data_IF_988508557661
#
_entry.id   IF_988508557661
#
_cell.length_a   1.000
_cell.length_b   1.000
_cell.length_c   1.000
_cell.angle_alpha   90.00
_cell.angle_beta   90.00
_cell.angle_gamma   90.00
#
_symmetry.space_group_name_H-M   'P 1'
#
loop_
_entity.id
_entity.type
_entity.pdbx_description
1 polymer ?
#
# COMPACT_ATOMS: atom_id res chain seq x y z
N UNK A 1 0.70 7.26 -1.27
CA UNK A 1 1.81 7.99 -2.54
C UNK A 1 1.95 7.05 -3.27
N UNK A 2 2.87 6.74 -4.03
CA UNK A 2 3.78 5.40 -4.77
C UNK A 2 4.86 5.24 -4.28
N UNK A 3 5.57 4.26 -4.19
CA UNK A 3 6.47 3.62 -3.64
C UNK A 3 7.28 3.21 -4.64
N UNK A 4 8.16 3.60 -5.58
CA UNK A 4 8.41 2.45 -6.89
C UNK A 4 10.23 2.15 -6.60
N UNK A 5 10.14 0.85 -6.11
CA UNK A 5 11.69 0.81 -5.30
C UNK A 5 12.82 0.24 -6.44
N UNK A 6 12.17 0.05 -7.69
CA UNK A 6 12.71 0.00 -8.79
C UNK A 6 13.52 1.18 -9.44
N UNK A 7 12.82 2.02 -9.22
CA UNK A 7 14.06 3.42 -9.44
C UNK A 7 14.85 3.83 -7.43
N UNK A 8 14.09 3.76 -6.98
CA UNK A 8 14.83 3.75 -5.80
C UNK A 8 16.16 3.05 -5.07
N UNK A 9 15.79 1.55 -5.53
CA UNK A 9 16.82 0.83 -5.38
C UNK A 9 17.08 -0.16 -6.84
N UNK A 10 17.62 0.25 -7.61
CA UNK A 10 17.61 -0.20 -9.04
C UNK A 10 18.37 -1.90 -8.95
N UNK A 11 19.68 -1.70 -8.07
CA UNK A 11 20.25 -2.55 -7.40
C UNK A 11 20.14 -3.19 -5.87
N UNK A 12 20.50 -4.04 -5.62
CA UNK A 12 21.08 -4.30 -4.45
C UNK A 12 21.64 -3.30 -4.35
N UNK A 13 22.09 -2.56 -2.51
CA UNK A 13 22.81 -1.58 -2.48
C UNK A 13 23.64 -2.58 -1.85
N UNK A 14 23.69 -3.47 -1.30
CA UNK A 14 24.81 -4.98 -0.63
C UNK A 14 23.63 -6.13 -0.40
N UNK A 15 24.84 -7.09 0.83
CA UNK A 15 24.19 -8.20 0.76
C UNK A 15 23.85 -8.64 2.43
N UNK A 16 23.53 -7.61 3.05
CA UNK A 16 23.46 -7.46 4.57
C UNK A 16 22.10 -6.49 4.80
N UNK A 17 20.99 -6.72 5.05
CA UNK A 17 20.25 -6.00 5.15
C UNK A 17 19.84 -5.06 7.16
N UNK A 18 21.27 -5.25 7.67
CA UNK A 18 21.10 -4.54 8.59
C UNK A 18 22.36 -3.20 8.22
N UNK A 19 23.02 -3.42 7.12
CA UNK A 19 23.73 -1.82 6.60
C UNK A 19 23.49 -0.85 5.53
N UNK A 20 22.88 0.16 5.79
CA UNK A 20 22.36 1.07 4.83
C UNK A 20 23.12 1.39 4.14
N UNK A 21 23.81 0.61 2.65
CA UNK A 21 24.74 1.79 1.79
C UNK A 21 24.04 2.29 1.10
N UNK A 22 24.23 4.13 1.63
CA UNK A 22 23.17 5.12 1.19
C UNK A 22 23.41 5.35 -0.34
N UNK A 23 24.74 5.56 -1.08
CA UNK A 23 24.98 5.04 -2.77
C UNK A 23 23.94 3.72 -3.02
N UNK A 24 23.35 3.15 -2.69
CA UNK A 24 22.52 2.36 -3.50
C UNK A 24 20.96 2.91 -3.40
N UNK A 25 20.73 3.64 -2.54
CA UNK A 25 18.99 4.78 -2.40
C UNK A 25 18.82 5.47 -2.88
N UNK A 26 18.79 6.08 -4.51
CA UNK A 26 18.56 6.42 -5.34
C UNK A 26 17.34 7.76 -4.98
N UNK A 27 17.69 9.07 -4.94
CA UNK A 27 16.72 10.03 -4.96
C UNK A 27 17.16 11.33 -5.78
N UNK A 28 17.24 10.99 -7.34
CA UNK A 28 17.61 11.68 -8.20
C UNK A 28 17.08 12.71 -8.55
N UNK A 29 17.22 13.99 -8.93
CA UNK A 29 16.41 14.68 -9.31
C UNK A 29 15.65 14.57 -10.73
N UNK A 30 14.35 14.84 -11.37
CA UNK A 30 13.64 14.54 -11.86
C UNK A 30 13.10 12.82 -11.84
N UNK A 31 13.37 11.75 -11.04
CA UNK A 31 12.87 10.84 -10.81
C UNK A 31 11.49 10.98 -10.21
N UNK A 32 10.86 9.54 -10.23
CA UNK A 32 9.33 9.94 -9.83
C UNK A 32 9.42 9.58 -8.52
N UNK A 33 10.73 9.01 -7.45
CA UNK A 33 10.99 8.44 -6.08
C UNK A 33 11.29 10.22 -6.03
N UNK A 34 12.11 11.09 -6.51
CA UNK A 34 12.02 12.57 -5.91
C UNK A 34 11.05 13.58 -5.94
N UNK A 35 10.19 12.85 -6.89
CA UNK A 35 9.02 13.71 -7.02
C UNK A 35 7.85 13.65 -6.12
N UNK A 36 7.50 12.47 -5.52
CA UNK A 36 6.94 11.95 -4.64
C UNK A 36 7.44 12.44 -3.70
N UNK A 37 8.74 12.41 -2.85
CA UNK A 37 9.39 13.03 -1.69
C UNK A 37 8.98 14.56 -1.70
N UNK A 38 9.43 15.20 -2.75
CA UNK A 38 8.73 16.43 -2.74
C UNK A 38 7.40 17.10 -2.69
N UNK A 39 6.28 16.17 -3.10
CA UNK A 39 5.33 16.30 -3.13
C UNK A 39 4.48 16.12 -1.28
N UNK A 40 5.29 15.22 -0.91
CA UNK A 40 4.84 14.61 0.55
C UNK A 40 5.58 15.67 1.31
N UNK A 41 6.41 16.70 1.15
CA UNK A 41 7.42 17.55 1.91
C UNK A 41 6.12 19.12 1.50
N UNK A 42 5.66 19.24 0.55
CA UNK A 42 4.42 20.27 0.47
C UNK A 42 3.56 19.88 0.81
N UNK A 43 2.92 18.53 0.91
CA UNK A 43 1.60 18.43 1.53
C UNK A 43 1.43 18.39 2.97
N UNK A 44 2.14 17.39 3.30
CA UNK A 44 2.46 16.97 5.05
C UNK A 44 2.31 18.27 5.63
N UNK A 45 2.89 19.29 5.32
CA UNK A 45 3.04 20.32 6.71
C UNK A 45 1.35 20.66 6.84
N UNK A 46 0.60 20.63 5.88
CA UNK A 46 -1.00 20.89 5.64
C UNK A 46 -1.35 19.94 6.62
N UNK A 47 -1.14 19.32 7.29
CA UNK A 47 -1.83 18.41 8.38
C UNK A 47 -2.26 17.09 7.76
N UNK A 48 -2.04 16.67 6.69
CA UNK A 48 -2.84 15.51 5.44
C UNK A 48 -1.38 14.61 5.78
N UNK A 49 -2.47 13.41 6.31
CA UNK A 49 -1.86 12.14 6.83
C UNK A 49 -1.24 11.06 5.72
N UNK A 50 -0.17 10.63 5.67
CA UNK A 50 1.05 10.25 4.55
C UNK A 50 0.80 8.84 4.76
N UNK A 51 0.12 8.20 3.71
CA UNK A 51 -0.18 7.11 3.19
C UNK A 51 0.85 6.89 2.02
N UNK A 52 1.05 5.02 1.96
CA UNK A 52 2.07 5.01 1.03
C UNK A 52 2.41 3.35 0.47
N UNK A 53 2.45 3.17 -0.58
CA UNK A 53 2.17 2.18 -1.35
C UNK A 53 3.07 1.45 -2.22
N UNK A 54 3.70 0.52 -2.25
CA UNK A 54 4.70 -0.35 -3.19
C UNK A 54 3.89 -0.51 -4.47
N UNK A 55 4.23 0.14 -5.75
CA UNK A 55 3.89 -0.25 -7.13
C UNK A 55 4.69 -0.87 -7.65
N UNK A 56 6.22 -1.01 -7.67
CA UNK A 56 6.98 -1.59 -8.52
C UNK A 56 8.00 -2.09 -7.61
N UNK A 57 8.89 -3.08 -7.59
CA UNK A 57 9.93 -3.71 -7.70
C UNK A 57 11.08 -4.04 -8.28
N UNK A 58 12.58 -3.98 -8.20
CA UNK A 58 13.27 -4.14 -9.14
C UNK A 58 13.62 -5.85 -9.22
N UNK A 59 14.15 -6.05 -10.53
CA UNK A 59 14.14 -7.91 -11.00
C UNK A 59 14.91 -8.56 -10.03
N UNK A 60 15.37 -8.03 -9.42
CA UNK A 60 16.67 -8.30 -7.93
C UNK A 60 16.13 -8.93 -7.23
N UNK A 61 14.65 -8.42 -6.65
CA UNK A 61 13.71 -8.67 -5.15
C UNK A 61 13.13 -10.04 -5.71
N UNK A 62 13.10 -10.38 -7.12
CA UNK A 62 11.90 -11.47 -7.31
C UNK A 62 12.12 -12.53 -7.79
N UNK A 63 11.43 -13.93 -7.72
CA UNK A 63 12.12 -14.67 -8.63
C UNK A 63 11.97 -15.06 -9.91
N UNK A 64 10.42 -14.59 -10.39
CA UNK A 64 9.64 -14.80 -11.68
C UNK A 64 10.07 -13.03 -12.43
N UNK A 65 11.33 -12.38 -12.51
CA UNK A 65 11.56 -10.94 -13.11
C UNK A 65 10.97 -10.85 -14.58
N UNK A 66 10.57 -11.45 -15.23
CA UNK A 66 10.17 -11.64 -16.45
C UNK A 66 8.66 -11.07 -16.51
N UNK A 67 8.27 -11.31 -15.17
CA UNK A 67 6.52 -10.71 -15.22
C UNK A 67 6.37 -9.17 -14.86
N UNK A 68 5.33 -8.42 -15.75
CA UNK A 68 4.99 -7.62 -14.88
C UNK A 68 3.92 -7.71 -14.13
N UNK A 69 3.34 -8.44 -14.14
CA UNK A 69 2.41 -8.40 -12.32
C UNK A 69 2.27 -9.88 -11.75
N UNK A 70 2.00 -9.76 -10.98
CA UNK A 70 2.00 -11.33 -10.30
C UNK A 70 3.51 -11.89 -9.73
N UNK A 71 4.59 -10.64 -9.50
CA UNK A 71 5.79 -10.56 -8.96
C UNK A 71 5.56 -10.97 -8.00
N UNK A 72 6.70 -12.44 -7.31
CA UNK A 72 6.86 -12.73 -6.08
C UNK A 72 8.31 -12.57 -5.69
N UNK A 73 8.15 -11.84 -4.45
CA UNK A 73 9.29 -12.29 -3.76
C UNK A 73 9.45 -13.36 -2.87
N UNK A 74 10.49 -13.99 -2.89
CA UNK A 74 10.53 -15.01 -2.17
C UNK A 74 11.30 -14.53 -0.83
N UNK A 75 10.64 -15.64 0.07
CA UNK A 75 10.66 -15.09 1.63
C UNK A 75 12.62 -14.86 2.19
N UNK A 76 13.42 -15.59 1.23
CA UNK A 76 14.55 -15.05 1.16
C UNK A 76 15.16 -13.48 1.20
N UNK A 77 14.17 -13.11 0.49
CA UNK A 77 14.48 -11.79 0.27
C UNK A 77 13.80 -10.83 0.94
N UNK A 78 12.74 -10.62 2.19
CA UNK A 78 12.16 -9.96 3.10
C UNK A 78 13.21 -9.14 3.15
N UNK A 79 14.14 -9.73 4.22
CA UNK A 79 15.25 -8.52 4.60
C UNK A 79 15.58 -7.09 4.02
N UNK A 80 15.95 -7.88 2.83
CA UNK A 80 16.45 -6.63 1.48
C UNK A 80 15.59 -5.64 1.15
N UNK A 81 14.28 -6.62 1.06
CA UNK A 81 12.81 -5.57 0.52
C UNK A 81 12.23 -4.99 1.86
N UNK A 82 12.67 -5.17 3.55
CA UNK A 82 11.96 -4.54 4.85
C UNK A 82 13.34 -3.53 4.51
N UNK A 83 14.46 -3.12 4.63
CA UNK A 83 15.55 -2.78 4.62
C UNK A 83 15.63 -1.72 3.43
N UNK A 84 15.41 -2.02 2.16
CA UNK A 84 14.42 -0.90 0.99
C UNK A 84 13.80 -0.19 1.60
N UNK A 85 12.31 -0.04 2.28
CA UNK A 85 11.32 0.11 2.54
C UNK A 85 12.32 0.80 3.67
N UNK A 86 12.52 0.53 4.67
CA UNK A 86 12.75 1.28 5.66
C UNK A 86 14.12 2.49 5.52
N UNK A 87 14.82 1.95 4.37
CA UNK A 87 15.74 3.27 3.52
C UNK A 87 14.81 4.66 3.18
N UNK A 88 13.56 3.95 2.45
CA UNK A 88 12.81 5.11 1.63
C UNK A 88 11.96 5.78 3.01
N UNK A 89 11.75 5.02 4.15
CA UNK A 89 11.06 5.68 5.13
C UNK A 89 11.96 6.99 6.16
N UNK A 90 13.13 6.13 6.29
CA UNK A 90 14.46 7.22 6.53
C UNK A 90 14.48 8.14 6.15
N UNK A 91 14.60 8.20 4.97
CA UNK A 91 14.74 9.12 3.65
C UNK A 91 13.81 10.03 3.70
N UNK A 92 12.33 10.00 4.14
CA UNK A 92 11.04 10.88 4.03
C UNK A 92 11.27 11.25 5.13
N UNK A 93 11.52 11.18 6.63
CA UNK A 93 11.93 11.21 7.96
C UNK A 93 13.21 12.54 7.67
N UNK A 94 13.93 12.16 7.55
CA UNK A 94 15.04 12.71 8.17
C UNK A 94 15.26 13.54 7.11
N UNK A 95 15.36 13.75 5.67
CA UNK A 95 15.53 15.16 4.77
C UNK A 95 14.43 15.30 4.09
N UNK A 96 13.41 14.97 4.29
CA UNK A 96 11.83 15.69 3.69
C UNK A 96 11.21 15.95 4.96
N UNK A 97 11.56 15.47 6.33
CA UNK A 97 10.39 15.91 7.46
C UNK A 97 9.08 15.33 7.33
N UNK A 98 8.97 14.40 6.35
CA UNK A 98 7.75 13.68 6.49
C UNK A 98 8.02 12.76 7.06
N UNK A 99 6.70 12.03 8.05
CA UNK A 99 6.17 10.95 8.79
C UNK A 99 5.14 10.06 7.85
N UNK A 100 5.61 8.93 7.42
CA UNK A 100 4.34 8.50 6.48
C UNK A 100 4.18 6.79 7.83
N UNK A 101 2.59 7.45 7.85
CA UNK A 101 1.67 6.40 9.01
C UNK A 101 1.24 5.22 8.46
N UNK A 102 0.85 4.82 7.07
CA UNK A 102 0.65 3.84 7.03
C UNK A 102 1.04 3.56 5.54
N UNK A 103 2.31 2.18 5.41
CA UNK A 103 2.48 1.52 3.91
C UNK A 103 1.89 0.23 3.94
N UNK A 104 1.92 -0.09 2.51
CA UNK A 104 1.44 -1.29 1.93
C UNK A 104 1.95 -1.91 0.72
N UNK A 105 1.72 -2.86 0.37
CA UNK A 105 1.65 -3.70 -0.98
C UNK A 105 0.71 -3.38 -1.93
N UNK A 106 0.73 -2.17 -2.93
CA UNK A 106 -0.88 -2.04 -3.70
C UNK A 106 -1.48 -3.98 -4.44
N UNK A 107 -2.96 -3.73 -3.92
CA UNK A 107 -3.52 -4.55 -4.42
C UNK A 107 -2.88 -5.98 -4.16
N UNK A 108 -2.19 -6.04 -3.77
CA UNK A 108 -1.00 -7.70 -3.79
C UNK A 108 -2.25 -8.87 -3.09
N UNK A 109 -3.45 -9.10 -2.87
CA UNK A 109 -3.95 -10.12 -2.94
C UNK A 109 -4.38 -10.06 -4.54
N UNK A 110 -4.52 -9.15 -5.57
CA UNK A 110 -4.63 -9.58 -7.09
C UNK A 110 -3.27 -9.98 -7.80
N UNK A 111 -2.53 -9.24 -6.90
CA UNK A 111 -1.36 -8.75 -7.78
C UNK A 111 -1.07 -8.48 -9.03
N UNK A 112 -1.95 -7.30 -8.82
CA UNK A 112 -1.30 -6.07 -10.34
C UNK A 112 0.11 -5.87 -10.30
N UNK A 113 0.86 -5.55 -9.29
CA UNK A 113 2.40 -5.72 -9.33
C UNK A 113 3.03 -6.85 -8.85
N UNK A 114 2.84 -6.74 -7.19
CA UNK A 114 3.22 -7.40 -6.27
C UNK A 114 2.54 -8.67 -5.75
N UNK A 115 2.65 -9.72 -5.92
CA UNK A 115 1.41 -10.67 -5.57
C UNK A 115 1.78 -11.04 -3.68
N UNK A 116 1.54 -10.88 -3.01
CA UNK A 116 1.23 -11.85 -0.95
C UNK A 116 -0.09 -12.19 -0.79
N UNK A 117 0.03 -13.68 -1.19
CA UNK A 117 -0.56 -14.58 0.18
C UNK A 117 -0.92 -14.05 1.06
N UNK A 118 -1.85 -14.02 1.92
CA UNK A 118 -2.21 -13.85 3.16
C UNK A 118 -1.39 -14.09 4.10
N UNK A 119 -0.37 -15.05 4.17
CA UNK A 119 0.44 -16.12 4.67
C UNK A 119 2.07 -15.10 4.55
N UNK A 120 2.11 -14.71 3.09
CA UNK A 120 3.48 -14.20 3.22
C UNK A 120 3.19 -12.30 3.93
N UNK A 121 1.98 -11.92 3.27
CA UNK A 121 1.96 -10.52 3.94
C UNK A 121 2.07 -10.41 5.29
N UNK A 122 1.54 -11.93 6.05
CA UNK A 122 1.68 -11.82 7.63
C UNK A 122 3.24 -11.76 7.85
N UNK A 123 4.43 -12.68 7.04
CA UNK A 123 5.65 -12.86 7.32
C UNK A 123 6.63 -10.99 7.31
N UNK A 124 5.95 -10.44 6.05
CA UNK A 124 6.68 -9.14 5.44
C UNK A 124 6.19 -8.21 6.71
N UNK A 125 4.60 -7.95 6.97
CA UNK A 125 4.72 -7.69 8.04
C UNK A 125 5.29 -7.86 9.52
N UNK A 126 5.42 -8.85 9.88
CA UNK A 126 6.13 -9.51 11.03
C UNK A 126 7.37 -9.04 11.28
N UNK A 127 8.29 -9.55 10.23
CA UNK A 127 9.67 -8.85 10.08
C UNK A 127 9.57 -7.37 9.94
N UNK A 128 8.89 -6.72 9.02
CA UNK A 128 9.16 -5.13 8.75
C UNK A 128 8.49 -4.66 9.91
N UNK A 129 7.55 -4.72 10.55
CA UNK A 129 6.87 -4.13 11.86
C UNK A 129 8.32 -3.88 12.88
N UNK A 130 8.76 -5.13 13.00
CA UNK A 130 9.83 -5.14 14.08
C UNK A 130 10.68 -4.38 13.68
N UNK A 131 11.72 -4.32 12.25
CA UNK A 131 12.56 -3.65 12.07
C UNK A 131 11.84 -2.27 11.80
N UNK A 132 11.08 -1.52 11.79
CA UNK A 132 10.30 -0.39 11.57
C UNK A 132 10.78 -0.01 13.16
N UNK A 133 10.27 -0.40 14.14
CA UNK A 133 10.01 -0.27 15.33
C UNK A 133 11.52 -0.10 15.71
N UNK A 134 12.55 -1.08 15.31
CA UNK A 134 14.03 -0.91 15.95
C UNK A 134 14.66 0.58 15.49
N UNK A 135 14.20 0.92 13.95
CA UNK A 135 14.71 2.18 13.68
C UNK A 135 14.24 3.20 13.97
N UNK A 136 13.11 3.50 14.88
CA UNK A 136 12.42 4.36 15.34
C UNK A 136 11.29 5.10 14.59
N UNK A 137 10.57 3.99 13.07
CA UNK A 137 9.71 4.55 12.69
C UNK A 137 8.50 4.09 12.92
N UNK A 138 7.63 5.17 13.09
CA UNK A 138 6.50 4.84 13.59
C UNK A 138 5.25 4.38 12.46
N UNK A 139 5.59 4.30 11.35
CA UNK A 139 4.40 3.39 10.53
C UNK A 139 4.51 1.71 10.50
N UNK A 140 2.98 2.00 10.25
CA UNK A 140 1.90 0.82 10.50
C UNK A 140 1.77 0.10 8.77
N UNK A 141 1.56 -1.28 8.88
CA UNK A 141 0.67 -2.04 7.39
C UNK A 141 -0.27 -1.23 7.73
N UNK A 142 -0.99 -1.47 6.20
CA UNK A 142 -2.36 -0.64 5.78
C UNK A 142 -2.88 -2.59 6.03
N UNK A 143 -3.92 -2.73 6.39
CA UNK A 143 -4.51 -4.19 6.61
C UNK A 143 -5.32 -4.50 5.46
N UNK A 144 -5.49 -5.63 4.34
CA UNK A 144 -5.95 -5.30 3.26
C UNK A 144 -5.89 -5.28 1.79
N UNK A 145 -5.77 -3.81 1.53
CA UNK A 145 -5.62 -3.02 0.66
C UNK A 145 -5.81 -3.89 -0.66
N UNK A 146 -6.67 -4.52 -0.59
CA UNK A 146 -7.51 -4.98 -1.77
C UNK A 146 -7.80 -4.46 -3.18
N UNK A 147 -7.46 -5.04 -4.44
CA UNK A 147 -7.76 -4.34 -5.39
C UNK A 147 -9.58 -4.19 -5.63
N UNK A 148 -10.41 -4.91 -4.49
CA UNK A 148 -11.81 -4.90 -4.59
C UNK A 148 -12.62 -5.41 -3.23
N UNK A 149 -13.60 -5.07 -3.12
CA UNK A 149 -14.18 -5.17 -2.10
C UNK A 149 -14.67 -6.59 -1.27
N UNK A 150 -14.79 -7.16 -2.57
CA UNK A 150 -15.21 -8.40 -2.74
C UNK A 150 -14.62 -9.35 -1.91
N UNK A 151 -13.22 -9.34 -2.20
CA UNK A 151 -12.04 -10.22 -1.44
C UNK A 151 -11.70 -9.85 -0.19
N UNK A 152 -11.95 -8.84 0.06
CA UNK A 152 -11.30 -8.22 0.91
C UNK A 152 -11.30 -8.58 1.77
N UNK A 153 -12.73 -9.26 3.01
CA UNK A 153 -12.92 -9.53 4.01
C UNK A 153 -12.10 -10.85 3.82
N UNK A 154 -11.73 -12.11 3.34
CA UNK A 154 -11.35 -12.93 3.22
C UNK A 154 -9.61 -12.77 2.86
N UNK A 155 -9.40 -11.93 2.54
CA UNK A 155 -8.10 -12.00 2.62
C UNK A 155 -7.68 -11.19 3.61
N UNK A 156 -8.31 -10.08 4.61
CA UNK A 156 -7.93 -9.21 5.16
C UNK A 156 -7.70 -10.40 6.59
N UNK A 157 -9.05 -10.63 6.96
CA UNK A 157 -9.65 -11.85 8.21
C UNK A 157 -7.60 -12.50 8.26
N UNK A 158 -7.39 -13.20 7.42
CA UNK A 158 -6.30 -14.00 7.77
C UNK A 158 -5.26 -13.75 8.43
N UNK A 159 -4.79 -12.26 7.75
CA UNK A 159 -3.76 -11.79 7.97
C UNK A 159 -4.09 -11.04 9.73
N UNK A 160 -5.29 -10.73 10.14
CA UNK A 160 -6.12 -10.16 11.41
C UNK A 160 -6.06 -10.90 12.14
N UNK A 161 -6.15 -12.83 11.45
CA UNK A 161 -6.14 -13.84 12.88
C UNK A 161 -4.77 -14.16 12.95
N UNK A 162 -3.66 -13.45 13.13
CA UNK A 162 -2.04 -13.62 13.06
C UNK A 162 -2.00 -12.54 14.21
N UNK A 163 -2.51 -12.54 15.27
CA UNK A 163 -2.52 -11.85 17.06
C UNK A 163 -1.44 -11.41 16.72
N UNK A 164 -0.23 -12.07 16.96
CA UNK A 164 1.05 -11.39 17.21
C UNK A 164 1.47 -10.30 16.30
N UNK A 165 0.85 -9.90 14.86
CA UNK A 165 1.47 -8.84 14.09
C UNK A 165 0.27 -7.41 14.18
N UNK A 166 -0.49 -7.76 14.82
CA UNK A 166 -2.05 -6.41 15.04
C UNK A 166 -1.26 -5.52 15.38
N UNK A 167 0.02 -5.42 16.64
CA UNK A 167 0.46 -3.80 17.11
C UNK A 167 0.81 -3.25 15.63
N UNK A 168 0.83 -4.10 14.86
CA UNK A 168 2.04 -3.63 13.62
C UNK A 168 1.07 -2.86 12.45
N UNK A 169 -0.17 -3.69 12.18
CA UNK A 169 -1.10 -3.15 11.23
C UNK A 169 -2.23 -2.22 11.96
N UNK A 170 -2.51 -1.33 10.58
CA UNK A 170 -3.32 0.18 10.56
C UNK A 170 -4.87 -0.15 10.19
N UNK A 171 -5.56 0.72 9.83
CA UNK A 171 -6.66 0.37 9.39
C UNK A 171 -7.10 -0.75 8.32
N UNK A 172 -8.46 -0.83 8.25
CA UNK A 172 -8.61 -2.22 7.25
C UNK A 172 -8.90 -0.96 5.73
N UNK A 173 -7.75 -1.20 4.91
CA UNK A 173 -7.72 -0.63 3.60
C UNK A 173 -8.60 -1.88 2.07
N UNK A 174 -9.10 -1.18 1.62
CA UNK A 174 -9.54 -2.14 0.85
C UNK A 174 -9.72 -0.68 -1.26
N UNK A 175 -10.21 -1.18 -2.24
CA UNK A 175 -9.86 -0.26 -3.47
C UNK A 175 -11.51 -0.30 -3.70
N UNK A 176 -12.05 0.42 -4.36
CA UNK A 176 -13.53 0.25 -4.96
C UNK A 176 -13.61 -0.60 -6.40
N UNK A 177 -12.58 -1.10 -7.02
CA UNK A 177 -12.97 -0.88 -8.55
C UNK A 177 -13.89 -1.96 -8.97
N UNK A 178 -13.83 -3.20 -7.94
CA UNK A 178 -15.67 -3.99 -8.44
C UNK A 178 -16.73 -2.96 -7.43
N UNK A 179 -16.90 -1.97 -8.34
CA UNK A 179 -17.75 -0.91 -8.33
C UNK A 179 -19.20 -1.47 -8.24
N UNK A 180 -19.66 -3.05 -8.89
CA UNK A 180 -21.04 -3.46 -8.87
C UNK A 180 -21.19 -4.13 -7.77
N UNK A 181 -20.17 -4.55 -6.65
CA UNK A 181 -20.36 -5.34 -5.76
C UNK A 181 -21.35 -5.06 -4.65
N UNK A 182 -22.19 -5.82 -4.38
CA UNK A 182 -23.43 -6.15 -3.53
C UNK A 182 -23.55 -5.40 -2.52
N UNK A 183 -24.91 -4.32 -2.01
CA UNK A 183 -24.59 -3.64 -0.65
C UNK A 183 -23.83 -4.78 0.48
N UNK A 184 -24.57 -5.89 1.00
CA UNK A 184 -24.05 -6.98 1.38
C UNK A 184 -22.47 -7.27 1.26
N UNK A 185 -21.59 -6.94 0.66
CA UNK A 185 -20.23 -7.21 0.51
C UNK A 185 -19.68 -5.81 1.69
N UNK A 186 -19.76 -4.88 1.28
CA UNK A 186 -19.80 -3.56 1.99
C UNK A 186 -19.83 -3.26 3.60
N UNK A 187 -21.20 -3.84 3.51
CA UNK A 187 -21.82 -4.58 5.10
C UNK A 187 -21.26 -5.08 5.75
N UNK A 188 -20.59 -6.26 5.13
CA UNK A 188 -19.92 -6.96 5.51
C UNK A 188 -18.42 -6.72 5.99
N UNK A 189 -17.45 -5.35 5.11
CA UNK A 189 -16.54 -4.35 5.55
C UNK A 189 -16.71 -4.31 6.53
N UNK A 190 -17.92 -3.19 6.76
CA UNK A 190 -17.86 -2.20 7.99
C UNK A 190 -18.40 -3.04 9.23
N UNK A 191 -19.34 -4.50 9.38
CA UNK A 191 -19.56 -5.20 10.16
C UNK A 191 -17.97 -5.99 11.11
N UNK A 192 -17.45 -6.05 9.93
CA UNK A 192 -16.17 -6.50 10.28
C UNK A 192 -14.97 -5.67 10.81
N UNK A 193 -15.28 -4.55 10.50
CA UNK A 193 -14.21 -3.68 11.12
C UNK A 193 -15.06 -3.22 12.33
N UNK A 194 -16.38 -2.95 12.40
CA UNK A 194 -16.83 -2.69 14.12
C UNK A 194 -16.17 -3.68 14.98
N UNK A 195 -16.65 -5.71 14.82
CA UNK A 195 -16.32 -6.02 15.36
C UNK A 195 -14.83 -6.31 16.30
N UNK A 196 -13.84 -5.33 15.19
CA UNK A 196 -12.57 -5.46 15.75
C UNK A 196 -11.94 -4.46 16.16
N UNK A 197 -12.77 -2.91 16.14
CA UNK A 197 -12.64 -1.97 16.55
C UNK A 197 -11.52 -1.09 15.45
N UNK A 198 -11.69 -1.16 14.43
CA UNK A 198 -10.62 -0.87 13.28
C UNK A 198 -11.81 0.21 12.89
N UNK A 199 -10.46 1.62 12.35
CA UNK A 199 -11.09 2.41 11.24
C UNK A 199 -11.18 1.57 9.79
N UNK A 200 -12.32 1.89 8.88
CA UNK A 200 -12.26 1.59 7.47
C UNK A 200 -11.84 2.51 6.15
N UNK A 201 -10.67 2.35 5.53
CA UNK A 201 -10.20 3.24 4.57
C UNK A 201 -10.70 2.95 3.22
N UNK A 202 -11.32 3.49 2.20
CA UNK A 202 -11.26 3.63 0.90
C UNK A 202 -9.69 3.90 0.35
N UNK A 203 -8.50 3.31 0.02
CA UNK A 203 -7.87 3.73 -0.40
C UNK A 203 -7.37 4.30 -1.70
N UNK A 204 -8.18 3.66 -2.75
CA UNK A 204 -8.44 4.15 -3.92
C UNK A 204 -9.64 3.51 -4.60
N UNK A 205 -10.38 5.38 -4.82
CA UNK A 205 -11.72 5.17 -4.93
C UNK A 205 -12.30 5.25 -6.58
N UNK A 206 -12.43 4.42 -6.83
CA UNK A 206 -12.86 4.92 -8.54
C UNK A 206 -14.28 3.64 -8.91
N UNK A 207 -14.78 3.83 -9.79
CA UNK A 207 -16.07 2.64 -10.79
C UNK A 207 -15.75 1.74 -11.56
N UNK A 208 -14.23 2.25 -12.11
CA UNK A 208 -14.06 1.71 -13.36
C UNK A 208 -12.44 1.76 -13.29
N UNK A 209 -11.64 0.93 -13.42
CA UNK A 209 -10.42 0.46 -12.77
C UNK A 209 -9.61 0.50 -14.51
N UNK A 210 -10.30 0.75 -15.25
CA UNK A 210 -10.12 0.99 -17.02
C UNK A 210 -9.79 2.75 -17.76
N UNK A 211 -10.80 3.03 -16.76
CA UNK A 211 -11.30 4.42 -17.37
C UNK A 211 -9.83 5.48 -17.79
N UNK A 212 -9.15 5.23 -17.40
CA UNK A 212 -7.54 5.61 -17.56
C UNK A 212 -7.53 5.79 -19.56
N UNK A 213 -8.00 4.73 -19.63
CA UNK A 213 -7.76 4.09 -21.30
C UNK A 213 -9.05 4.82 -22.02
N UNK A 214 -9.68 5.72 -21.41
CA UNK A 214 -11.12 6.57 -22.10
C UNK A 214 -10.71 8.29 -21.57
N UNK A 215 -9.53 8.98 -21.86
CA UNK A 215 -9.99 10.14 -20.67
C UNK A 215 -11.14 10.93 -21.28
N UNK A 216 -11.31 11.00 -22.83
CA UNK A 216 -12.69 11.10 -23.30
C UNK A 216 -13.64 11.41 -22.41
N UNK A 217 -14.56 10.26 -21.58
CA UNK A 217 -14.96 10.38 -20.78
C UNK A 217 -15.18 10.79 -19.29
N UNK A 218 -13.59 11.29 -18.90
CA UNK A 218 -13.66 12.19 -17.49
C UNK A 218 -14.25 13.22 -17.46
N UNK A 219 -14.82 14.25 -18.59
CA UNK A 219 -15.21 15.00 -18.27
C UNK A 219 -16.75 15.34 -18.19
N UNK A 220 -17.02 14.09 -18.55
CA UNK A 220 -18.80 13.26 -18.96
C UNK A 220 -19.49 13.26 -17.76
N UNK A 221 -20.95 13.55 -17.57
CA UNK A 221 -21.66 13.38 -16.37
C UNK A 221 -22.46 12.41 -15.96
N UNK A 222 -21.94 10.92 -16.79
CA UNK A 222 -21.98 9.63 -16.91
C UNK A 222 -21.12 9.29 -15.56
N UNK A 223 -19.86 9.74 -16.18
CA UNK A 223 -18.37 9.51 -15.16
C UNK A 223 -18.94 10.26 -13.54
N UNK A 224 -19.38 11.25 -13.93
CA UNK A 224 -19.38 12.07 -12.46
C UNK A 224 -20.22 11.47 -11.48
N UNK A 225 -21.71 10.92 -12.29
CA UNK A 225 -22.23 10.45 -11.51
C UNK A 225 -21.98 8.39 -10.76
N UNK A 226 -21.65 8.32 -11.88
CA UNK A 226 -20.89 6.83 -11.15
C UNK A 226 -20.10 6.80 -10.20
N UNK A 227 -19.00 7.87 -10.04
CA UNK A 227 -18.11 7.93 -9.18
C UNK A 227 -18.54 8.46 -8.09
N UNK A 228 -19.85 9.52 -8.14
CA UNK A 228 -20.28 9.93 -6.95
C UNK A 228 -21.31 9.10 -5.86
N UNK A 229 -21.88 7.79 -6.66
CA UNK A 229 -22.68 6.95 -6.29
C UNK A 229 -21.74 5.67 -5.51
N UNK A 230 -20.47 5.40 -6.32
CA UNK A 230 -19.56 4.64 -5.35
C UNK A 230 -18.84 4.81 -3.91
N UNK A 231 -18.34 6.00 -4.05
CA UNK A 231 -18.17 7.13 -3.02
C UNK A 231 -19.35 6.75 -2.01
N UNK A 232 -20.33 7.50 -2.67
CA UNK A 232 -21.56 7.21 -1.39
C UNK A 232 -22.32 5.78 -0.80
N UNK A 233 -21.55 5.10 -1.59
CA UNK A 233 -22.12 3.81 -1.07
C UNK A 233 -20.66 3.46 -0.78
N UNK A 234 -20.12 3.52 -0.68
CA UNK A 234 -18.85 2.99 0.19
C UNK A 234 -18.78 4.00 2.01
N UNK A 235 -18.79 4.96 1.46
CA UNK A 235 -18.52 6.10 2.77
C UNK A 235 -19.77 5.85 4.11
N UNK A 236 -21.07 5.54 3.38
CA UNK A 236 -21.98 5.05 3.69
C UNK A 236 -22.37 3.29 4.16
N UNK A 237 -22.16 2.17 3.82
CA UNK A 237 -21.98 1.22 4.03
C UNK A 237 -21.25 0.19 4.51
N UNK A 238 -19.61 0.74 4.27
CA UNK A 238 -18.50 0.60 5.24
C UNK A 238 -18.48 0.94 6.52
N UNK A 239 -19.28 2.81 6.33
CA UNK A 239 -18.60 3.42 7.40
C UNK A 239 -16.85 3.95 7.46
N UNK A 240 -16.58 4.00 5.95
CA UNK A 240 -15.37 4.67 5.73
C UNK A 240 -14.72 6.22 6.63
N UNK A 241 -14.20 6.21 6.94
CA UNK A 241 -13.90 7.69 8.09
C UNK A 241 -12.50 8.02 8.12
N UNK A 242 -12.22 9.17 7.11
CA UNK A 242 -11.65 9.89 7.39
C UNK A 242 -10.88 10.70 6.38
#
# INVERSE_FOLDING_TARGET
MAIDLDEWEPVNDNEDPNDFYDDGFLDNEGSHVHATFQFMQEVYPQGVEIIASVWRVPDWMVENPENESQRIIPRERYPEVIESLAAWLMRARDEYHVKVSYLSFNEANLGINVLLSPEDAIEMIREGGERFKELGLETRWLLGDTSNMGENISYASQIWDAVDIRGYLGPLAFHSWDAQASDDVLLGIGAFADKNGLDVWCTEGGWDAQLWQHPDRFPGYTHALNLAAIYARVLKMTRASR
#
